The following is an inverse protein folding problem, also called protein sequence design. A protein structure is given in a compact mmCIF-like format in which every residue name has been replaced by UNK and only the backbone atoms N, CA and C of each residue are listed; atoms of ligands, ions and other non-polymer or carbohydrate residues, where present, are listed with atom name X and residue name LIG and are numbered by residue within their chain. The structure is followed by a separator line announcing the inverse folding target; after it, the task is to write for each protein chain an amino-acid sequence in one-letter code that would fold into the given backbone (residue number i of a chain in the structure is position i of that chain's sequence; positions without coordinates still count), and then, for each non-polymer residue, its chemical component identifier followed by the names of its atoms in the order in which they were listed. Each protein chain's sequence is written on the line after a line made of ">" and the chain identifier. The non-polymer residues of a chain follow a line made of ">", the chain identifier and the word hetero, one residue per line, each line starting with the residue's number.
data_IF_482740829799
#
_entry.id   IF_482740829799
#
_cell.length_a   1.000
_cell.length_b   1.000
_cell.length_c   1.000
_cell.angle_alpha   90.00
_cell.angle_beta   90.00
_cell.angle_gamma   90.00
#
_symmetry.space_group_name_H-M   'P 1'
#
loop_
_entity.id
_entity.type
_entity.pdbx_description
1 polymer ?
#
# COMPACT_ATOMS: atom_id res chain seq x y z
N UNK A 1 6.00 6.51 10.67
CA UNK A 1 6.54 6.90 9.32
C UNK A 1 7.95 6.26 9.69
N UNK A 2 8.76 5.69 8.72
CA UNK A 2 10.04 4.94 8.90
C UNK A 2 10.70 6.11 8.98
N UNK A 3 11.54 5.96 9.94
CA UNK A 3 12.81 6.44 9.97
C UNK A 3 13.58 7.75 9.12
N UNK A 4 13.95 7.02 8.27
CA UNK A 4 14.01 7.43 7.09
C UNK A 4 13.41 8.13 6.31
N UNK A 5 12.31 7.40 5.91
CA UNK A 5 11.42 8.56 5.18
C UNK A 5 11.40 10.06 6.13
N UNK A 6 11.10 10.18 7.48
CA UNK A 6 11.17 10.96 7.91
C UNK A 6 12.37 12.16 8.06
N UNK A 7 13.59 11.47 8.16
CA UNK A 7 14.82 11.89 7.98
C UNK A 7 14.92 12.53 6.82
N UNK A 8 14.75 11.37 5.62
CA UNK A 8 14.86 12.51 4.32
C UNK A 8 13.86 13.34 3.81
N UNK A 9 12.84 13.47 4.21
CA UNK A 9 11.53 14.73 3.90
C UNK A 9 12.14 15.94 4.96
N UNK A 10 13.14 16.10 6.28
CA UNK A 10 13.57 16.86 6.96
C UNK A 10 15.10 17.07 5.95
N UNK A 11 16.00 16.48 5.76
CA UNK A 11 17.08 16.47 4.79
C UNK A 11 16.23 17.66 3.51
N UNK A 12 15.69 17.39 3.05
CA UNK A 12 15.25 17.65 1.78
C UNK A 12 14.56 19.43 2.18
N UNK A 13 13.78 19.22 2.96
CA UNK A 13 13.20 20.61 3.55
C UNK A 13 14.64 21.42 3.88
N UNK A 14 15.46 20.61 4.92
CA UNK A 14 16.33 21.85 4.96
C UNK A 14 17.73 21.87 4.49
N UNK A 15 17.85 21.35 3.27
CA UNK A 15 18.84 21.80 2.25
C UNK A 15 17.98 23.15 1.62
N UNK A 16 17.07 22.86 1.14
CA UNK A 16 15.86 23.67 0.88
C UNK A 16 15.76 25.21 1.00
N UNK A 17 15.39 25.21 2.61
CA UNK A 17 15.49 26.17 3.23
C UNK A 17 16.93 26.86 3.73
N UNK A 18 17.99 25.67 3.58
CA UNK A 18 19.48 26.40 3.68
C UNK A 18 19.76 27.04 2.46
N UNK A 19 19.48 26.42 1.53
CA UNK A 19 19.97 27.26 0.42
C UNK A 19 19.72 28.57 0.22
N UNK A 20 18.41 28.92 0.19
CA UNK A 20 17.52 30.11 0.71
C UNK A 20 17.99 31.24 1.50
N UNK A 21 17.99 30.68 2.92
CA UNK A 21 19.03 31.50 3.78
C UNK A 21 20.26 32.10 3.70
N UNK A 22 21.22 31.41 2.74
CA UNK A 22 22.41 31.23 2.08
C UNK A 22 22.48 32.58 1.20
N UNK A 23 21.17 32.46 0.13
CA UNK A 23 21.64 33.17 -1.06
C UNK A 23 20.73 34.53 -1.07
N UNK A 24 19.86 34.43 0.16
CA UNK A 24 19.01 35.84 0.16
C UNK A 24 18.73 36.44 1.39
N UNK A 25 18.67 38.05 1.07
CA UNK A 25 18.52 38.63 1.87
C UNK A 25 17.46 38.96 2.41
N UNK A 26 16.30 38.71 1.57
CA UNK A 26 14.71 38.74 2.01
C UNK A 26 14.35 37.48 1.79
N UNK A 27 13.94 36.43 2.58
CA UNK A 27 13.56 35.20 2.48
C UNK A 27 12.17 35.06 2.13
N UNK A 28 11.31 36.33 2.72
CA UNK A 28 9.88 36.41 2.24
C UNK A 28 9.22 36.57 0.69
N UNK A 29 10.44 37.29 -0.21
CA UNK A 29 10.82 36.87 -1.69
C UNK A 29 10.15 35.81 -2.23
N UNK A 30 10.54 34.52 -1.72
CA UNK A 30 10.15 33.16 -2.04
C UNK A 30 8.69 33.05 -1.95
N UNK A 31 7.75 33.94 -0.89
CA UNK A 31 6.55 33.77 -0.63
C UNK A 31 6.28 34.60 -1.57
N UNK A 32 5.50 34.23 -3.27
CA UNK A 32 4.68 34.67 -3.87
C UNK A 32 3.69 34.10 -4.16
N UNK A 33 2.34 34.66 -4.06
CA UNK A 33 0.99 34.06 -3.89
C UNK A 33 0.77 33.95 -5.58
N UNK A 34 1.40 34.65 -6.43
CA UNK A 34 0.77 34.68 -7.97
C UNK A 34 1.54 33.35 -8.33
N UNK A 35 2.54 33.56 -8.12
CA UNK A 35 3.64 31.69 -8.34
C UNK A 35 3.18 30.44 -7.76
N UNK A 36 2.21 30.76 -6.26
CA UNK A 36 1.69 29.62 -5.99
C UNK A 36 0.69 29.10 -6.64
N UNK A 37 -0.55 30.15 -6.56
CA UNK A 37 -0.82 29.30 -7.48
C UNK A 37 -1.18 29.26 -9.19
N UNK A 38 0.01 29.60 -9.40
CA UNK A 38 0.24 28.79 -11.19
C UNK A 38 0.44 27.79 -10.70
N UNK A 39 1.70 27.19 -9.89
CA UNK A 39 2.51 26.20 -10.03
C UNK A 39 1.17 24.57 -9.34
N UNK A 40 0.54 25.38 -8.00
CA UNK A 40 -0.61 24.41 -7.84
C UNK A 40 -2.23 24.27 -8.39
N UNK A 41 -2.12 25.22 -8.54
CA UNK A 41 -3.50 25.66 -10.01
C UNK A 41 -3.06 24.38 -11.23
N UNK A 42 -1.80 24.73 -11.66
CA UNK A 42 -1.41 24.27 -13.51
C UNK A 42 -1.17 23.12 -12.88
N UNK A 43 -0.32 22.53 -12.04
CA UNK A 43 -0.59 20.99 -11.92
C UNK A 43 -1.41 20.37 -11.21
N UNK A 44 -2.61 21.19 -10.30
CA UNK A 44 -4.10 20.40 -9.96
C UNK A 44 -4.47 19.99 -11.54
N UNK A 45 -4.90 21.45 -12.23
CA UNK A 45 -5.56 21.20 -13.74
C UNK A 45 -5.30 20.27 -14.50
N UNK A 46 -4.04 20.16 -14.68
CA UNK A 46 -3.39 19.38 -15.68
C UNK A 46 -3.66 17.59 -15.13
N UNK A 47 -3.32 17.66 -14.04
CA UNK A 47 -3.88 16.16 -13.43
C UNK A 47 -5.50 16.02 -13.56
N UNK A 48 -6.53 16.87 -13.65
CA UNK A 48 -7.87 16.71 -13.97
C UNK A 48 -7.76 16.63 -15.27
N UNK A 49 -6.99 17.39 -15.80
CA UNK A 49 -6.98 17.11 -18.04
C UNK A 49 -6.81 15.75 -18.07
N UNK A 50 -5.45 15.33 -17.24
CA UNK A 50 -4.68 13.76 -17.81
C UNK A 50 -5.66 12.67 -17.15
N UNK A 51 -6.31 12.68 -16.15
CA UNK A 51 -6.60 11.17 -15.57
C UNK A 51 -8.33 11.73 -15.02
N UNK A 52 -9.04 10.44 -14.72
CA UNK A 52 -10.38 10.40 -14.74
C UNK A 52 -10.25 11.37 -13.11
N UNK A 53 -11.69 12.07 -12.71
CA UNK A 53 -11.56 13.36 -11.57
C UNK A 53 -11.28 11.93 -10.26
N UNK A 54 -12.22 10.93 -10.32
CA UNK A 54 -11.78 10.28 -9.54
C UNK A 54 -10.93 9.71 -8.97
N UNK A 55 -9.96 9.30 -9.45
CA UNK A 55 -8.05 9.01 -9.56
C UNK A 55 -6.99 9.92 -9.16
N UNK A 56 -7.76 10.89 -9.33
CA UNK A 56 -7.18 12.28 -8.68
C UNK A 56 -7.59 12.63 -7.33
N UNK A 57 -8.98 12.17 -7.13
CA UNK A 57 -9.06 12.72 -5.72
C UNK A 57 -8.62 11.59 -4.58
N UNK A 58 -8.63 10.23 -5.17
CA UNK A 58 -8.28 9.24 -4.64
C UNK A 58 -6.47 9.35 -3.86
N UNK A 59 -6.13 9.81 -5.08
CA UNK A 59 -4.72 10.15 -4.89
C UNK A 59 -4.17 11.16 -4.45
N UNK A 60 -4.54 12.33 -4.29
CA UNK A 60 -4.90 12.92 -3.19
C UNK A 60 -4.60 12.77 -1.88
N UNK A 61 -5.77 11.56 -1.72
CA UNK A 61 -6.07 11.20 -0.01
C UNK A 61 -4.89 9.87 0.25
N UNK A 62 -4.53 9.32 -0.88
CA UNK A 62 -3.31 8.26 -0.39
C UNK A 62 -1.94 8.94 -0.33
N UNK A 63 -1.77 10.52 -1.00
CA UNK A 63 -0.66 11.30 -0.35
C UNK A 63 -0.34 11.39 1.19
N UNK A 64 -1.84 11.76 1.82
CA UNK A 64 -1.46 11.97 3.19
C UNK A 64 -1.12 10.00 3.89
N UNK A 65 -1.40 9.49 2.94
CA UNK A 65 -1.59 8.25 4.04
C UNK A 65 0.16 7.57 3.56
N UNK A 66 1.17 8.40 2.74
CA UNK A 66 2.34 8.71 2.77
C UNK A 66 3.02 8.61 4.18
N UNK A 67 2.73 9.80 4.46
CA UNK A 67 2.79 9.98 5.82
C UNK A 67 2.74 9.54 7.39
N UNK A 68 2.17 8.36 7.01
CA UNK A 68 1.89 7.08 7.99
C UNK A 68 2.87 6.17 8.19
N UNK A 69 2.54 5.18 9.06
CA UNK A 69 3.67 3.84 9.15
C UNK A 69 3.24 3.26 8.30
N UNK A 70 4.12 1.73 7.18
CA UNK A 70 3.56 0.68 6.53
C UNK A 70 2.92 0.29 7.45
N UNK A 71 1.80 -0.53 7.13
CA UNK A 71 1.10 -1.83 7.94
C UNK A 71 1.82 -2.95 8.16
N UNK A 72 2.67 -2.97 6.82
CA UNK A 72 3.31 -4.35 6.61
C UNK A 72 4.47 -4.29 7.16
N UNK A 73 4.73 -5.42 8.00
CA UNK A 73 6.26 -5.18 8.55
C UNK A 73 6.56 -6.78 8.24
N UNK A 74 8.08 -7.14 8.42
CA UNK A 74 8.72 -7.76 8.40
C UNK A 74 8.09 -9.28 9.43
N UNK A 75 7.75 -8.17 10.57
CA UNK A 75 7.25 -9.50 11.49
C UNK A 75 5.91 -10.31 11.43
N UNK A 76 5.04 -9.06 10.58
CA UNK A 76 3.81 -9.75 10.05
C UNK A 76 4.05 -10.28 8.83
N UNK A 77 5.09 -10.62 7.82
CA UNK A 77 5.01 -11.35 6.82
C UNK A 77 5.16 -13.03 7.48
N UNK A 78 6.60 -13.09 8.01
CA UNK A 78 7.06 -13.90 9.17
C UNK A 78 5.88 -14.64 9.27
N UNK A 79 4.85 -14.07 10.26
CA UNK A 79 3.63 -14.37 10.79
C UNK A 79 2.47 -14.94 9.97
N UNK A 80 2.54 -14.63 8.58
CA UNK A 80 1.85 -15.03 7.85
C UNK A 80 2.63 -16.29 7.41
N UNK A 81 3.67 -16.03 6.61
CA UNK A 81 4.44 -17.77 6.52
C UNK A 81 4.00 -19.32 7.63
N UNK A 82 4.30 -18.21 8.80
CA UNK A 82 4.51 -19.29 9.73
C UNK A 82 2.79 -20.05 10.15
N UNK A 83 1.91 -19.10 9.66
CA UNK A 83 0.62 -19.29 9.51
C UNK A 83 0.19 -20.66 8.41
N UNK A 84 0.81 -20.33 7.50
CA UNK A 84 0.13 -21.37 6.25
C UNK A 84 1.16 -22.56 6.63
N UNK A 85 2.13 -22.34 6.96
CA UNK A 85 3.02 -23.58 7.56
C UNK A 85 1.98 -24.69 8.92
N UNK A 86 1.63 -23.75 9.76
CA UNK A 86 0.80 -24.68 10.38
C UNK A 86 -0.31 -24.94 10.08
N UNK A 87 -0.83 -24.45 8.94
CA UNK A 87 -2.19 -25.04 8.12
C UNK A 87 -1.84 -26.53 7.34
N UNK A 88 -0.42 -26.05 6.85
CA UNK A 88 -0.07 -27.75 6.07
C UNK A 88 0.18 -28.70 7.34
N UNK A 89 0.63 -28.70 8.40
CA UNK A 89 0.80 -29.44 9.19
C UNK A 89 -0.70 -29.90 10.02
N UNK A 90 -1.62 -29.10 9.89
CA UNK A 90 -2.97 -29.35 10.61
C UNK A 90 -3.69 -30.61 9.33
N UNK A 91 -3.31 -30.18 8.24
CA UNK A 91 -4.06 -30.41 7.01
C UNK A 91 -3.03 -32.10 7.23
N UNK A 92 -1.71 -32.63 7.16
CA UNK A 92 -1.38 -33.21 7.33
C UNK A 92 -1.54 -34.76 7.91
N UNK A 93 -1.77 -33.90 9.26
CA UNK A 93 -2.02 -34.48 10.69
C UNK A 93 -3.93 -34.68 11.05
N UNK A 94 -4.83 -34.27 10.24
CA UNK A 94 -5.95 -34.25 10.69
C UNK A 94 -6.84 -34.49 9.45
N UNK A 95 -6.54 -33.49 8.18
CA UNK A 95 -7.27 -34.10 7.24
C UNK A 95 -7.63 -32.33 7.10
N UNK A 96 -8.48 -32.10 6.00
CA UNK A 96 -9.10 -31.02 5.17
C UNK A 96 -9.89 -30.29 6.44
N UNK A 97 -10.97 -31.31 6.95
CA UNK A 97 -11.99 -30.34 7.68
C UNK A 97 -11.27 -30.02 8.94
N UNK A 98 -10.35 -30.06 9.43
CA UNK A 98 -9.26 -29.04 10.40
C UNK A 98 -9.00 -28.19 10.06
N UNK A 99 -8.36 -27.90 8.62
CA UNK A 99 -8.43 -26.68 7.66
C UNK A 99 -9.03 -25.64 7.91
N UNK A 100 -10.70 -26.32 7.82
CA UNK A 100 -11.68 -25.32 7.57
C UNK A 100 -12.01 -25.05 9.11
N UNK A 101 -11.83 -25.43 9.70
CA UNK A 101 -11.96 -25.00 11.49
C UNK A 101 -11.62 -23.64 11.90
N UNK A 102 -9.66 -24.05 11.51
CA UNK A 102 -9.15 -23.16 12.05
C UNK A 102 -9.29 -21.83 11.40
N UNK A 103 -9.32 -22.05 9.90
CA UNK A 103 -9.32 -21.04 8.62
C UNK A 103 -10.44 -20.06 9.01
N UNK A 104 -11.82 -20.82 9.70
CA UNK A 104 -12.61 -19.74 10.32
C UNK A 104 -12.75 -18.91 11.53
N UNK A 105 -11.59 -19.02 11.98
CA UNK A 105 -11.08 -18.50 13.19
C UNK A 105 -9.65 -17.36 12.73
N UNK A 106 -9.05 -17.90 12.05
CA UNK A 106 -7.59 -17.19 11.77
C UNK A 106 -7.78 -16.31 10.60
N UNK A 107 -9.22 -16.18 9.64
CA UNK A 107 -8.97 -15.68 8.36
C UNK A 107 -10.15 -14.46 8.46
N UNK A 108 -10.57 -14.22 10.13
CA UNK A 108 -11.32 -12.96 10.27
C UNK A 108 -10.66 -11.52 9.67
N UNK A 109 -11.41 -11.44 8.57
CA UNK A 109 -11.21 -9.59 8.11
C UNK A 109 -10.34 -10.33 6.82
N UNK A 110 -9.43 -10.79 6.40
CA UNK A 110 -8.62 -10.87 5.15
C UNK A 110 -9.79 -12.20 3.96
N UNK A 111 -10.35 -11.01 2.93
CA UNK A 111 -10.83 -11.79 2.29
C UNK A 111 -10.17 -12.63 0.91
N UNK A 112 -8.91 -11.87 1.08
CA UNK A 112 -7.92 -12.80 0.23
C UNK A 112 -7.53 -13.87 0.62
N UNK A 113 -7.09 -14.18 1.78
CA UNK A 113 -6.52 -15.23 2.67
C UNK A 113 -7.87 -16.18 2.37
N UNK A 114 -9.24 -15.99 2.74
CA UNK A 114 -10.19 -16.82 2.67
C UNK A 114 -10.45 -17.56 1.59
N UNK A 115 -10.49 -16.53 0.38
CA UNK A 115 -10.78 -17.04 -0.79
C UNK A 115 -9.58 -18.45 -1.38
N UNK A 116 -8.47 -17.89 -0.96
CA UNK A 116 -7.21 -18.87 -1.48
C UNK A 116 -7.53 -20.19 -0.34
N UNK A 117 -8.25 -20.07 0.67
CA UNK A 117 -8.24 -21.72 1.51
C UNK A 117 -9.87 -22.34 1.21
N UNK A 118 -10.63 -21.50 0.71
CA UNK A 118 -12.10 -21.83 -0.27
C UNK A 118 -11.53 -22.88 -1.14
N UNK A 119 -10.72 -22.11 -2.18
CA UNK A 119 -9.88 -23.09 -3.29
C UNK A 119 -9.39 -24.27 -2.86
N UNK A 120 -8.83 -24.48 -1.97
CA UNK A 120 -7.62 -25.54 -1.07
C UNK A 120 -8.78 -26.43 -0.95
N UNK A 121 -9.71 -25.98 -0.26
CA UNK A 121 -11.03 -27.42 0.35
C UNK A 121 -12.02 -27.55 -0.50
N UNK A 122 -12.03 -26.83 -1.52
CA UNK A 122 -12.61 -27.03 -2.91
C UNK A 122 -12.05 -28.39 -3.90
N UNK A 123 -10.60 -28.47 -3.82
CA UNK A 123 -9.90 -29.34 -4.27
C UNK A 123 -9.58 -28.82 -5.44
N UNK A 124 -8.97 -27.56 -5.70
CA UNK A 124 -8.04 -27.48 -6.71
C UNK A 124 -6.99 -27.58 -6.42
N UNK A 125 -5.88 -28.11 -7.26
CA UNK A 125 -4.59 -28.11 -7.22
C UNK A 125 -3.62 -26.78 -6.58
N UNK A 126 -2.50 -27.34 -6.33
CA UNK A 126 -1.66 -26.02 -5.69
C UNK A 126 -1.12 -24.78 -6.97
N UNK A 127 -1.26 -25.76 -7.95
CA UNK A 127 -1.06 -24.62 -9.35
C UNK A 127 -1.62 -23.99 -10.14
N UNK A 128 -3.25 -24.27 -9.77
CA UNK A 128 -4.13 -23.65 -10.26
C UNK A 128 -4.53 -22.82 -9.24
N UNK A 129 -4.41 -22.63 -7.99
CA UNK A 129 -4.91 -22.02 -6.49
C UNK A 129 -3.44 -20.88 -7.14
N UNK A 130 -2.30 -21.00 -7.16
CA UNK A 130 -1.50 -19.79 -7.42
C UNK A 130 -1.82 -19.25 -8.60
N UNK A 131 -2.20 -19.77 -9.65
CA UNK A 131 -2.78 -18.90 -11.01
C UNK A 131 -3.85 -17.81 -10.96
N UNK A 132 -4.77 -18.62 -9.82
CA UNK A 132 -5.90 -17.49 -9.71
C UNK A 132 -5.66 -16.84 -8.59
N UNK A 133 -4.96 -17.20 -7.33
CA UNK A 133 -4.68 -15.68 -6.57
C UNK A 133 -3.48 -14.85 -7.10
N UNK A 134 -2.61 -14.98 -8.15
CA UNK A 134 -2.11 -14.39 -9.07
C UNK A 134 -2.69 -13.30 -9.73
N UNK A 135 -3.40 -13.74 -10.21
CA UNK A 135 -4.50 -12.88 -11.21
C UNK A 135 -5.26 -12.07 -10.82
N UNK A 136 -5.56 -12.65 -9.76
CA UNK A 136 -7.03 -11.85 -8.69
C UNK A 136 -6.11 -10.74 -8.11
N UNK A 137 -4.46 -10.65 -6.93
CA UNK A 137 -3.42 -10.11 -7.14
C UNK A 137 -3.41 -8.44 -8.34
N UNK A 138 -2.53 -9.27 -8.98
CA UNK A 138 -2.53 -7.99 -10.54
C UNK A 138 -4.10 -7.36 -10.85
N UNK A 139 -5.08 -8.31 -11.19
CA UNK A 139 -5.73 -7.55 -11.41
C UNK A 139 -6.78 -6.46 -9.94
N UNK A 140 -6.86 -6.53 -9.15
CA UNK A 140 -6.67 -5.83 -7.46
C UNK A 140 -5.93 -4.62 -7.88
N UNK A 141 -4.53 -5.21 -7.88
CA UNK A 141 -3.19 -3.67 -8.28
C UNK A 141 -3.61 -3.49 -9.54
N UNK A 142 -4.26 -3.53 -10.78
CA UNK A 142 -4.92 -2.51 -11.58
C UNK A 142 -5.64 -2.35 -11.18
N UNK A 143 -6.92 -2.19 -10.65
CA UNK A 143 -8.00 -1.71 -10.28
C UNK A 143 -7.81 -0.51 -9.46
N UNK A 144 -6.46 -0.62 -8.11
CA UNK A 144 -6.33 0.43 -7.77
C UNK A 144 -5.79 1.41 -7.91
N UNK A 145 -4.61 1.12 -9.12
CA UNK A 145 -3.85 2.04 -10.11
C UNK A 145 -4.47 2.72 -10.89
N UNK A 146 -5.66 2.41 -11.82
CA UNK A 146 -6.68 2.95 -12.30
C UNK A 146 -7.49 3.37 -11.54
#
# INVERSE_FOLDING_TARGET
>A
MSITTLLGVLGAFGLFFGAIIITAPNVLIFLDSASFIMVLGGTLSSMFIAYEPRYVILSLKLLARILASPKIDRGMLKAEIGRIIRWAYTVQKNGIPALEQEAKRAVRGDRFLKFGIEMVISGYTGQEVKEILTNTIETSFGRNMV
#
